data_IF_642376613851
#
_entry.id   IF_642376613851
#
_cell.length_a   1.000
_cell.length_b   1.000
_cell.length_c   1.000
_cell.angle_alpha   90.00
_cell.angle_beta   90.00
_cell.angle_gamma   90.00
#
_symmetry.space_group_name_H-M   'P 1'
#
loop_
_entity.id
_entity.type
_entity.pdbx_description
1 polymer ?
#
# COMPACT_ATOMS: atom_id res chain seq x y z
N UNK A 1 26.52 -5.93 -5.41
CA UNK A 1 25.29 -5.00 -5.40
C UNK A 1 25.11 -3.96 -4.38
N UNK A 2 25.19 -2.41 -4.67
CA UNK A 2 25.42 -1.16 -3.93
C UNK A 2 23.48 -0.96 -2.91
N UNK A 3 22.71 -1.24 -4.21
CA UNK A 3 21.24 -0.85 -3.53
C UNK A 3 20.60 -1.44 -4.46
N UNK A 4 19.70 -2.27 -3.81
CA UNK A 4 18.44 -2.62 -4.55
C UNK A 4 17.11 -1.98 -4.37
N UNK A 5 15.99 -1.60 -5.08
CA UNK A 5 14.56 -1.40 -5.12
C UNK A 5 13.57 -2.00 -5.12
N UNK A 6 12.83 -1.96 -4.93
CA UNK A 6 11.42 -3.00 -5.07
C UNK A 6 9.94 -1.71 -5.17
N UNK A 7 9.37 -2.12 -5.96
CA UNK A 7 8.16 -1.52 -6.39
C UNK A 7 6.75 -2.71 -6.85
N UNK A 8 5.45 -1.89 -6.78
CA UNK A 8 4.65 -2.44 -7.79
C UNK A 8 3.38 -3.38 -6.87
N UNK A 9 4.69 -3.77 -5.98
CA UNK A 9 3.72 -4.90 -4.92
C UNK A 9 4.03 -4.90 -3.78
N UNK A 10 3.43 -5.64 -2.54
CA UNK A 10 3.78 -4.77 -1.46
C UNK A 10 5.49 -6.18 -1.25
N UNK A 11 6.23 -5.65 -0.81
CA UNK A 11 7.67 -6.37 -0.16
C UNK A 11 7.22 -7.51 0.82
N UNK A 12 7.09 -8.62 0.99
CA UNK A 12 7.11 -9.38 2.17
C UNK A 12 8.32 -9.36 3.23
N UNK A 13 8.16 -9.03 4.43
CA UNK A 13 9.46 -8.55 5.16
C UNK A 13 10.51 -10.17 5.32
N UNK A 14 9.71 -11.15 4.89
CA UNK A 14 10.71 -12.36 4.68
C UNK A 14 11.23 -12.11 3.82
N UNK A 15 10.85 -12.14 2.52
CA UNK A 15 11.39 -12.17 1.01
C UNK A 15 12.73 -11.04 1.28
N UNK A 16 12.35 -9.85 2.00
CA UNK A 16 13.95 -8.63 2.38
C UNK A 16 14.63 -9.51 3.10
N UNK A 17 14.42 -10.02 4.46
CA UNK A 17 15.03 -10.55 5.22
C UNK A 17 15.95 -11.77 4.36
N UNK A 18 15.50 -12.68 3.78
CA UNK A 18 16.35 -14.00 2.22
C UNK A 18 17.08 -13.00 1.65
N UNK A 19 16.64 -12.07 1.15
CA UNK A 19 17.70 -11.50 0.36
C UNK A 19 18.92 -10.90 1.12
N UNK A 20 18.42 -9.75 1.81
CA UNK A 20 19.76 -9.16 2.46
C UNK A 20 21.34 -10.29 3.12
N UNK A 21 20.06 -11.56 3.81
CA UNK A 21 21.26 -12.16 4.36
C UNK A 21 21.66 -12.56 2.95
N UNK A 22 21.35 -13.08 1.68
CA UNK A 22 22.03 -13.98 0.80
C UNK A 22 22.93 -12.66 0.28
N UNK A 23 22.55 -11.52 -0.57
CA UNK A 23 23.56 -10.35 -1.20
C UNK A 23 24.01 -9.55 0.04
N UNK A 24 23.62 -9.22 1.28
CA UNK A 24 24.48 -8.68 1.71
C UNK A 24 23.65 -7.23 1.61
N UNK A 25 23.21 -7.16 0.87
CA UNK A 25 22.31 -5.52 0.84
C UNK A 25 20.83 -5.46 0.87
N UNK A 26 20.39 -4.04 1.76
CA UNK A 26 18.78 -4.07 1.83
C UNK A 26 18.23 -3.87 0.29
N UNK A 27 16.41 -4.04 0.19
CA UNK A 27 15.81 -3.46 -0.63
C UNK A 27 15.22 -2.28 0.26
N UNK A 28 15.08 -1.09 -1.06
CA UNK A 28 14.53 -0.69 -0.45
C UNK A 28 13.10 -0.40 -1.52
N UNK A 29 12.11 -0.67 -0.59
CA UNK A 29 10.75 -0.45 -0.73
C UNK A 29 10.17 0.79 -1.08
N UNK A 30 8.98 0.61 -2.16
CA UNK A 30 8.65 1.98 -2.41
C UNK A 30 7.32 2.48 -2.75
N UNK A 31 6.36 3.02 -2.90
CA UNK A 31 5.25 3.13 -3.76
C UNK A 31 5.23 4.00 -4.42
N UNK A 32 4.57 4.36 -5.84
CA UNK A 32 4.25 5.56 -6.74
C UNK A 32 3.18 4.76 -7.29
N UNK A 33 2.79 5.40 -8.10
CA UNK A 33 1.82 5.46 -9.20
C UNK A 33 1.46 6.16 -10.24
N UNK A 34 1.08 6.11 -11.67
CA UNK A 34 0.96 6.62 -12.72
C UNK A 34 0.39 8.37 -12.59
N UNK A 35 -1.05 8.33 -11.44
CA UNK A 35 -1.26 9.33 -11.10
C UNK A 35 -0.53 10.27 -10.73
N UNK A 36 0.64 9.48 -9.79
CA UNK A 36 2.06 10.98 -9.20
C UNK A 36 2.68 10.72 -9.71
N UNK A 37 3.35 10.29 -10.86
CA UNK A 37 4.31 10.48 -11.67
C UNK A 37 5.75 9.99 -11.56
N UNK A 38 5.48 9.19 -9.68
CA UNK A 38 6.86 9.11 -8.89
C UNK A 38 6.41 8.29 -7.49
N UNK A 39 7.25 8.00 -7.23
CA UNK A 39 7.60 6.95 -5.70
C UNK A 39 7.09 8.41 -4.85
N UNK A 40 6.12 8.14 -3.99
CA UNK A 40 5.38 9.06 -3.29
C UNK A 40 5.58 8.21 -1.81
N UNK A 41 5.42 7.32 -1.32
CA UNK A 41 6.53 6.60 -0.04
C UNK A 41 7.43 5.66 -0.32
N UNK A 42 8.35 5.59 0.76
CA UNK A 42 9.46 4.72 0.47
C UNK A 42 10.30 4.73 1.69
N UNK A 43 10.89 3.30 1.84
CA UNK A 43 12.29 3.46 2.66
C UNK A 43 13.26 3.99 2.48
N UNK A 44 13.91 4.26 3.34
CA UNK A 44 15.19 4.76 3.54
C UNK A 44 16.40 4.37 3.55
N UNK A 45 17.45 4.13 2.94
CA UNK A 45 18.73 3.27 3.36
C UNK A 45 19.00 3.07 4.56
N UNK A 46 19.25 4.28 5.44
CA UNK A 46 18.90 4.46 6.90
C UNK A 46 18.25 4.24 7.62
N UNK A 47 16.84 3.92 7.36
CA UNK A 47 15.33 4.26 7.77
C UNK A 47 14.93 2.71 7.15
N UNK A 48 15.26 1.29 7.23
CA UNK A 48 14.44 0.68 6.95
C UNK A 48 13.62 -0.03 7.47
N UNK A 49 12.23 -0.66 7.24
CA UNK A 49 11.04 -0.77 8.58
C UNK A 49 10.68 -2.55 7.38
N UNK A 50 11.17 -3.28 7.68
CA UNK A 50 10.48 -4.55 6.80
C UNK A 50 9.52 -4.70 6.83
N UNK A 51 8.77 -5.15 6.03
CA UNK A 51 6.65 -5.60 5.76
C UNK A 51 6.59 -3.92 5.97
N UNK A 52 6.95 -2.95 5.68
CA UNK A 52 6.44 -1.53 5.51
C UNK A 52 6.66 -0.67 4.33
N UNK A 53 6.16 0.15 3.49
CA UNK A 53 6.16 1.09 2.47
C UNK A 53 7.57 1.93 2.59
N UNK A 54 7.62 1.83 4.27
CA UNK A 54 8.23 3.43 4.60
C UNK A 54 7.91 4.62 5.13
N UNK A 55 8.41 5.74 4.88
CA UNK A 55 7.69 6.74 5.21
C UNK A 55 7.54 8.03 3.78
N UNK A 56 6.67 8.81 4.03
CA UNK A 56 6.94 10.27 2.79
C UNK A 56 7.96 10.48 2.00
N UNK A 57 8.07 10.16 0.90
CA UNK A 57 9.02 10.85 0.16
C UNK A 57 9.19 12.84 0.66
N UNK A 58 9.87 13.21 0.45
CA UNK A 58 10.32 14.72 0.45
C UNK A 58 9.80 15.12 -0.50
N UNK A 59 8.85 16.63 -0.06
CA UNK A 59 7.96 17.07 -0.82
C UNK A 59 6.41 16.60 -1.12
N UNK A 60 6.47 15.29 -0.48
CA UNK A 60 4.91 14.62 -0.90
C UNK A 60 4.42 14.62 0.49
N UNK A 61 3.15 14.87 0.77
CA UNK A 61 2.39 14.53 1.83
C UNK A 61 1.56 13.75 1.74
N UNK A 62 1.27 12.54 2.92
CA UNK A 62 0.59 11.33 2.78
C UNK A 62 -0.56 11.44 3.80
N UNK A 63 -1.77 11.08 3.48
CA UNK A 63 -2.92 11.26 4.89
C UNK A 63 -3.70 9.91 4.58
N UNK A 64 -3.97 9.22 5.96
CA UNK A 64 -4.79 8.27 5.65
C UNK A 64 -6.11 8.69 6.03
N UNK A 65 -7.15 8.09 5.66
CA UNK A 65 -8.83 8.24 5.47
C UNK A 65 -9.51 7.14 5.80
N UNK A 66 -9.92 7.23 7.14
CA UNK A 66 -11.49 6.46 7.44
C UNK A 66 -12.53 6.42 6.44
N UNK A 67 -13.60 5.25 6.13
CA UNK A 67 -14.56 5.88 5.58
C UNK A 67 -15.28 6.35 5.64
N UNK A 68 -15.63 7.42 6.54
CA UNK A 68 -16.30 8.37 7.05
C UNK A 68 -15.77 9.46 6.91
N UNK A 69 -14.22 9.36 5.62
CA UNK A 69 -13.26 10.71 5.18
C UNK A 69 -12.74 11.55 5.98
N UNK A 70 -12.41 11.25 7.64
CA UNK A 70 -11.53 11.82 8.31
C UNK A 70 -10.75 11.36 8.52
N UNK A 71 -9.43 11.92 8.95
CA UNK A 71 -8.05 11.16 9.38
C UNK A 71 -8.20 10.18 10.06
N UNK A 72 -7.68 8.75 9.55
CA UNK A 72 -7.39 7.33 10.66
C UNK A 72 -6.56 7.93 11.10
N UNK A 73 -6.68 7.18 12.72
CA UNK A 73 -5.56 7.33 13.65
C UNK A 73 -4.58 6.42 13.40
N UNK A 74 -3.59 6.47 14.30
CA UNK A 74 -2.75 5.71 14.16
C UNK A 74 -3.58 3.93 14.55
N UNK A 75 -2.52 3.34 13.89
CA UNK A 75 -3.44 1.55 13.64
C UNK A 75 -4.58 1.18 12.94
N UNK A 76 -5.40 2.48 12.56
CA UNK A 76 -6.33 2.07 12.09
C UNK A 76 -6.05 2.39 10.33
N UNK A 77 -7.03 1.19 9.46
CA UNK A 77 -6.73 1.22 8.01
C UNK A 77 -7.28 2.40 7.46
N UNK A 78 -6.53 3.09 6.77
CA UNK A 78 -7.48 3.85 6.06
C UNK A 78 -6.93 3.61 4.47
N UNK A 79 -7.86 4.86 3.97
CA UNK A 79 -7.58 5.10 2.09
C UNK A 79 -6.67 6.05 1.97
N UNK A 80 -5.48 5.65 1.27
CA UNK A 80 -4.29 6.28 1.16
C UNK A 80 -4.52 7.62 0.05
N UNK A 81 -4.19 8.92 0.38
CA UNK A 81 -4.41 10.01 -0.38
C UNK A 81 -3.21 11.03 -0.59
N UNK A 82 -2.65 11.39 -1.42
CA UNK A 82 -1.05 12.02 -2.01
C UNK A 82 -1.70 12.87 -2.15
N UNK A 83 -0.82 14.23 -1.56
CA UNK A 83 -1.04 15.79 -2.20
C UNK A 83 1.00 15.66 -2.60
N UNK A 84 1.52 15.81 -3.54
CA UNK A 84 2.86 16.50 -4.11
C UNK A 84 2.82 16.97 -5.38
N UNK A 85 3.60 17.98 -5.86
CA UNK A 85 3.89 18.41 -7.40
C UNK A 85 3.64 17.78 -8.51
N UNK A 86 3.70 16.38 -8.70
CA UNK A 86 3.79 15.66 -9.76
C UNK A 86 2.36 15.54 -10.18
N UNK A 87 1.22 15.59 -9.28
CA UNK A 87 0.27 15.00 -9.79
C UNK A 87 -0.46 14.91 -10.70
N UNK A 88 -0.94 13.96 -11.71
CA UNK A 88 -1.43 14.53 -12.94
C UNK A 88 -2.70 15.27 -13.15
N UNK A 89 -3.11 16.12 -13.22
CA UNK A 89 -4.19 17.01 -13.89
C UNK A 89 -6.16 16.09 -13.74
N UNK A 90 -5.33 15.22 -14.42
CA UNK A 90 -6.75 14.38 -15.33
C UNK A 90 -6.43 13.06 -16.06
N UNK A 91 -7.33 11.97 -16.02
CA UNK A 91 -7.44 10.85 -17.04
C UNK A 91 -8.12 11.59 -18.40
N UNK A 92 -7.36 11.25 -19.51
CA UNK A 92 -7.98 11.62 -20.39
C UNK A 92 -9.02 10.83 -20.89
N UNK A 93 -9.79 11.71 -21.17
CA UNK A 93 -11.40 11.49 -21.93
C UNK A 93 -12.06 11.16 -20.78
N UNK A 94 -12.09 10.87 -19.45
CA UNK A 94 -12.62 9.49 -18.27
C UNK A 94 -13.06 10.85 -17.03
N UNK A 95 -13.69 11.43 -17.50
CA UNK A 95 -14.07 13.15 -16.16
C UNK A 95 -15.07 12.10 -15.23
N UNK A 96 -15.37 10.97 -14.76
CA UNK A 96 -15.76 10.51 -13.61
C UNK A 96 -14.75 10.23 -13.01
N UNK A 97 -14.15 9.29 -13.80
CA UNK A 97 -12.81 8.46 -12.65
C UNK A 97 -11.70 9.99 -12.42
N UNK A 98 -11.16 10.71 -13.38
CA UNK A 98 -10.62 11.64 -13.21
C UNK A 98 -11.26 12.83 -11.75
N UNK A 99 -12.68 12.89 -11.58
CA UNK A 99 -13.00 13.20 -10.14
C UNK A 99 -13.52 12.81 -9.22
N UNK A 100 -13.28 11.33 -8.95
CA UNK A 100 -12.93 10.24 -8.08
C UNK A 100 -11.19 10.57 -7.68
N UNK A 101 -10.59 10.45 -8.06
CA UNK A 101 -9.13 10.20 -7.92
C UNK A 101 -8.35 11.61 -8.10
N UNK A 102 -8.87 12.48 -8.47
CA UNK A 102 -8.03 14.17 -8.21
C UNK A 102 -8.85 14.81 -7.38
N UNK A 103 -8.83 14.72 -6.42
CA UNK A 103 -9.57 15.42 -5.21
C UNK A 103 -9.20 16.64 -4.64
N UNK A 104 -9.29 17.98 -5.45
CA UNK A 104 -8.48 19.16 -5.14
C UNK A 104 -6.77 19.19 -5.11
N UNK A 105 -6.23 19.40 -4.10
CA UNK A 105 -4.95 18.96 -4.07
C UNK A 105 -4.53 17.59 -3.63
N UNK A 106 -5.53 16.66 -3.52
CA UNK A 106 -5.37 15.23 -3.20
C UNK A 106 -5.30 14.35 -4.03
N UNK A 107 -4.79 13.34 -4.44
CA UNK A 107 -4.83 12.40 -5.32
C UNK A 107 -5.31 10.63 -4.35
N UNK A 108 -6.25 10.29 -4.96
CA UNK A 108 -6.74 8.94 -3.72
C UNK A 108 -5.87 8.04 -4.61
N UNK A 109 -4.80 7.14 -4.14
CA UNK A 109 -4.28 6.34 -4.50
C UNK A 109 -5.57 4.91 -4.54
N UNK A 110 -6.63 4.43 -4.52
CA UNK A 110 -6.94 3.04 -4.01
C UNK A 110 -6.02 2.21 -3.29
N UNK A 111 -5.70 2.44 -2.68
CA UNK A 111 -4.65 1.49 -1.73
C UNK A 111 -5.01 1.71 0.08
N UNK A 112 -4.91 0.81 0.43
CA UNK A 112 -5.31 0.85 2.04
C UNK A 112 -4.50 0.70 2.56
N UNK A 113 -3.76 1.63 3.68
CA UNK A 113 -2.58 1.31 4.60
C UNK A 113 -2.96 1.82 5.90
N UNK A 114 -1.81 1.19 6.95
CA UNK A 114 -2.11 1.08 8.29
C UNK A 114 -1.11 2.54 8.58
N UNK A 115 -0.80 3.50 9.02
CA UNK A 115 0.39 4.32 10.22
C UNK A 115 0.71 3.55 11.07
N UNK A 116 1.37 3.20 11.11
CA UNK A 116 1.94 2.72 12.82
C UNK A 116 2.33 3.88 13.67
N UNK A 117 2.28 3.62 15.03
CA UNK A 117 3.25 4.43 16.26
C UNK A 117 4.28 5.65 15.80
N UNK A 118 5.01 4.25 14.90
CA UNK A 118 6.58 5.16 14.43
C UNK A 118 6.43 5.82 13.45
N UNK A 119 5.55 6.01 12.41
CA UNK A 119 5.03 7.06 11.41
C UNK A 119 5.57 6.00 10.09
N UNK A 120 5.49 4.55 10.24
CA UNK A 120 5.44 3.74 8.80
C UNK A 120 4.21 3.22 8.13
N UNK A 121 4.58 3.32 6.99
CA UNK A 121 3.03 2.83 6.49
C UNK A 121 3.20 1.19 6.10
N UNK A 122 2.43 0.84 6.24
CA UNK A 122 2.16 -0.76 5.90
C UNK A 122 0.80 -0.99 5.12
N UNK A 123 1.32 -1.56 3.64
CA UNK A 123 0.22 -2.14 3.09
C UNK A 123 -1.12 -2.68 4.07
N UNK A 124 -1.90 -2.72 3.31
CA UNK A 124 -3.44 -3.01 4.06
C UNK A 124 -4.34 -3.89 2.66
N UNK A 125 -3.93 -3.71 1.56
CA UNK A 125 -4.52 -4.11 0.45
C UNK A 125 -5.28 -3.05 -0.79
N UNK A 126 -5.23 -3.12 -1.55
CA UNK A 126 -6.78 -2.68 -2.59
C UNK A 126 -7.70 -2.32 -1.84
N UNK A 127 -8.10 -1.12 -1.91
CA UNK A 127 -9.44 -0.43 -1.60
C UNK A 127 -10.86 -1.27 -2.32
N UNK A 128 -10.64 -1.58 -4.03
CA UNK A 128 -11.52 -2.73 -4.84
C UNK A 128 -11.83 -3.91 -4.37
N UNK A 129 -10.14 -4.39 -3.66
CA UNK A 129 -10.17 -6.19 -3.94
C UNK A 129 -11.10 -6.31 -2.13
N UNK A 130 -10.94 -5.45 -1.23
CA UNK A 130 -11.89 -5.33 -0.34
C UNK A 130 -12.76 -6.79 -0.20
N UNK A 131 -12.65 -7.58 0.55
CA UNK A 131 -13.84 -8.67 0.89
C UNK A 131 -14.48 -8.33 1.68
N UNK A 132 -15.98 -8.46 1.73
CA UNK A 132 -17.04 -8.48 2.77
C UNK A 132 -18.04 -9.42 3.39
N UNK A 133 -17.67 -9.73 4.41
CA UNK A 133 -17.89 -11.25 4.72
C UNK A 133 -18.53 -10.72 6.47
N UNK A 134 -20.08 -11.22 5.99
CA UNK A 134 -20.70 -11.13 6.69
C UNK A 134 -20.74 -9.61 7.44
N UNK A 135 -20.73 -8.55 6.95
CA UNK A 135 -20.14 -7.07 7.22
C UNK A 135 -19.00 -6.56 7.46
N UNK A 136 -17.97 -7.64 7.62
CA UNK A 136 -16.87 -7.30 8.16
C UNK A 136 -15.93 -7.19 6.92
N UNK A 137 -14.63 -6.02 6.56
CA UNK A 137 -14.24 -6.03 5.57
C UNK A 137 -12.37 -7.05 5.58
N UNK A 138 -12.36 -7.85 4.77
CA UNK A 138 -11.43 -8.95 4.74
C UNK A 138 -10.22 -8.04 4.10
N UNK A 139 -8.72 -7.88 4.32
CA UNK A 139 -8.04 -7.55 2.58
C UNK A 139 -7.67 -9.43 2.52
N UNK A 140 -8.09 -9.20 1.43
CA UNK A 140 -7.45 -10.67 0.61
C UNK A 140 -5.46 -11.04 1.04
N UNK A 141 -4.99 -10.06 1.15
CA UNK A 141 -3.32 -9.44 0.98
C UNK A 141 -2.92 -10.20 2.42
N UNK A 142 -3.81 -9.45 3.57
CA UNK A 142 -3.79 -9.95 4.85
C UNK A 142 -3.72 -11.69 4.92
N UNK A 143 -4.72 -12.60 4.19
CA UNK A 143 -5.55 -13.64 4.48
C UNK A 143 -3.56 -14.42 3.59
N UNK A 144 -3.60 -13.70 2.68
CA UNK A 144 -2.41 -14.76 1.72
C UNK A 144 -1.34 -14.23 2.81
N UNK A 145 -1.18 -12.74 2.87
CA UNK A 145 0.32 -13.08 3.77
C UNK A 145 0.74 -14.33 5.02
N UNK A 146 -0.51 -14.20 5.61
CA UNK A 146 -0.67 -15.31 6.97
C UNK A 146 -0.39 -16.46 6.25
N UNK A 147 -0.89 -16.67 5.26
CA UNK A 147 -0.72 -18.18 4.76
C UNK A 147 0.38 -18.58 4.45
N UNK A 148 1.50 -17.23 3.74
CA UNK A 148 2.31 -17.74 3.06
C UNK A 148 3.70 -17.03 4.62
N UNK A 149 3.53 -17.54 5.35
CA UNK A 149 4.26 -17.66 6.81
C UNK A 149 4.59 -19.04 6.93
N UNK A 150 3.39 -20.00 6.16
CA UNK A 150 3.79 -21.27 6.22
C UNK A 150 4.75 -21.72 5.52
N UNK A 151 5.84 -22.65 5.77
CA UNK A 151 7.17 -22.71 5.22
C UNK A 151 6.81 -24.10 3.98
N UNK A 152 5.52 -24.43 4.12
CA UNK A 152 5.03 -25.38 2.85
C UNK A 152 4.48 -24.55 1.40
N UNK A 153 4.17 -23.22 2.38
CA UNK A 153 3.04 -22.19 1.16
C UNK A 153 4.18 -21.39 0.25
N UNK A 154 4.11 -21.72 -0.97
CA UNK A 154 5.33 -20.70 -1.78
C UNK A 154 4.23 -19.40 -2.51
N UNK A 155 2.86 -19.76 -2.69
CA UNK A 155 1.86 -18.76 -3.06
C UNK A 155 0.78 -18.99 -2.23
N UNK A 156 -0.14 -18.05 -1.98
CA UNK A 156 -1.80 -18.18 -1.77
C UNK A 156 -2.28 -16.72 -2.18
N UNK A 157 -3.57 -17.10 -3.02
CA UNK A 157 -4.63 -16.49 -3.18
C UNK A 157 -6.14 -16.42 -2.77
N UNK A 158 -6.43 -15.46 -2.30
CA UNK A 158 -7.53 -15.29 -1.58
C UNK A 158 -8.71 -14.56 -2.21
N UNK A 159 -9.88 -15.21 -2.88
CA UNK A 159 -11.01 -15.14 -3.86
C UNK A 159 -12.38 -14.81 -3.04
N UNK A 160 -12.98 -14.22 -3.41
CA UNK A 160 -14.58 -14.40 -2.62
C UNK A 160 -15.47 -15.04 -3.37
N UNK A 161 -16.27 -15.38 -2.85
CA UNK A 161 -17.49 -16.88 -3.51
C UNK A 161 -18.69 -16.00 -2.99
N UNK A 162 -19.85 -15.90 -3.42
CA UNK A 162 -21.12 -15.87 -2.94
C UNK A 162 -21.48 -16.89 -2.35
N UNK A 163 -22.05 -17.20 -0.95
CA UNK A 163 -22.58 -18.76 -0.73
C UNK A 163 -24.11 -18.46 -1.26
N UNK A 164 -25.00 -19.92 -0.83
CA UNK A 164 -26.33 -19.77 -1.48
C UNK A 164 -27.62 -18.63 -0.79
N UNK A 165 -26.70 -17.91 0.22
CA UNK A 165 -27.38 -16.38 0.77
C UNK A 165 -26.85 -15.14 0.51
N UNK A 166 -25.71 -15.13 -0.68
CA UNK A 166 -25.19 -14.06 -1.77
C UNK A 166 -24.47 -13.32 -0.36
#
# INVERSE_FOLDING_TARGET
LRMCSSAGEALPADIAHRFKAHFGVDIIDGIGSTEMLHVFLSSHPDDIKYGSTGKPVAGYEVELRAENGQPAADGEVGELYIRGPSAALMYWSNREKSRETFQGAWTKSGDKYVRDAQGYYVYAGRSDDMLKVSGIYVSPFEVESALMEHPAVLEAAVIGTLDADG
#
